data_IF_440439238553
#
_entry.id   IF_440439238553
#
_cell.length_a   1.000
_cell.length_b   1.000
_cell.length_c   1.000
_cell.angle_alpha   90.00
_cell.angle_beta   90.00
_cell.angle_gamma   90.00
#
_symmetry.space_group_name_H-M   'P 1'
#
loop_
_entity.id
_entity.type
_entity.pdbx_description
1 polymer ?
#
# COMPACT_ATOMS: atom_id res chain seq x y z
N UNK A 1 29.89 22.51 -78.82
CA UNK A 1 30.27 23.08 -76.95
C UNK A 1 29.30 23.71 -76.61
N UNK A 2 28.06 23.72 -75.82
CA UNK A 2 26.93 24.14 -75.25
C UNK A 2 27.10 23.99 -74.19
N UNK A 3 27.42 24.84 -72.54
CA UNK A 3 27.63 24.22 -71.72
C UNK A 3 26.24 24.61 -71.05
N UNK A 4 25.51 24.04 -70.74
CA UNK A 4 24.21 24.18 -69.90
C UNK A 4 24.28 24.49 -68.27
N UNK A 5 24.15 25.57 -67.83
CA UNK A 5 23.98 26.10 -66.30
C UNK A 5 22.49 25.74 -66.05
N UNK A 6 22.61 24.49 -64.63
CA UNK A 6 21.34 24.51 -63.83
C UNK A 6 21.76 25.76 -62.49
N UNK A 7 20.30 25.89 -62.39
CA UNK A 7 19.80 27.08 -61.28
C UNK A 7 20.03 25.81 -59.90
N UNK A 8 20.87 26.46 -58.95
CA UNK A 8 20.68 25.88 -57.64
C UNK A 8 19.77 26.10 -56.87
N UNK A 9 18.34 25.23 -56.58
CA UNK A 9 17.24 25.63 -55.76
C UNK A 9 17.77 25.17 -54.02
N UNK A 10 17.71 26.22 -53.54
CA UNK A 10 17.88 26.36 -52.18
C UNK A 10 16.59 26.18 -51.79
N UNK A 11 16.19 25.10 -50.67
CA UNK A 11 15.75 24.52 -50.03
C UNK A 11 15.30 24.86 -48.47
N UNK A 12 14.55 25.93 -48.16
CA UNK A 12 14.53 26.25 -47.33
C UNK A 12 13.43 25.81 -46.35
N UNK A 13 14.34 24.43 -45.45
CA UNK A 13 12.78 23.92 -44.67
C UNK A 13 13.13 24.55 -43.41
N UNK A 14 11.35 25.18 -43.05
CA UNK A 14 11.16 25.64 -41.82
C UNK A 14 10.81 24.91 -40.90
N UNK A 15 11.91 25.54 -39.69
CA UNK A 15 11.58 24.35 -38.94
C UNK A 15 10.72 25.04 -38.13
N UNK A 16 9.46 24.22 -37.65
CA UNK A 16 8.48 24.79 -36.75
C UNK A 16 8.70 24.50 -35.49
N UNK A 17 8.47 25.68 -34.54
CA UNK A 17 9.04 24.77 -33.16
C UNK A 17 7.87 24.64 -32.87
N UNK A 18 7.88 23.00 -32.18
CA UNK A 18 6.99 22.06 -31.25
C UNK A 18 6.86 22.59 -30.08
N UNK A 19 5.45 23.78 -29.51
CA UNK A 19 5.15 23.96 -28.31
C UNK A 19 4.68 22.90 -27.46
N UNK A 20 5.92 22.98 -26.27
CA UNK A 20 5.47 21.28 -25.88
C UNK A 20 4.48 21.96 -25.03
N UNK A 21 3.51 21.40 -24.76
CA UNK A 21 2.46 21.75 -24.27
C UNK A 21 2.49 21.23 -22.83
N UNK A 22 2.84 21.64 -21.70
CA UNK A 22 2.96 21.21 -20.39
C UNK A 22 1.67 20.52 -19.96
N UNK A 23 1.95 19.32 -19.33
CA UNK A 23 0.83 18.61 -19.68
C UNK A 23 -0.04 18.93 -17.97
N UNK A 24 -0.96 19.42 -17.65
CA UNK A 24 -1.68 20.04 -16.82
C UNK A 24 -1.91 18.71 -15.53
N UNK A 25 -1.11 19.47 -14.39
CA UNK A 25 -1.38 18.50 -13.34
C UNK A 25 -2.45 18.03 -12.75
N UNK A 26 -2.98 17.09 -12.86
CA UNK A 26 -4.07 17.00 -11.54
C UNK A 26 -3.39 16.87 -10.51
N UNK A 27 -5.11 18.25 -9.69
CA UNK A 27 -4.26 18.54 -8.81
C UNK A 27 -6.20 18.34 -7.46
N UNK A 28 -5.56 18.42 -6.17
CA UNK A 28 -6.63 18.01 -5.29
C UNK A 28 -7.66 18.88 -5.16
N UNK A 29 -7.15 20.53 -5.24
CA UNK A 29 -7.67 21.46 -4.73
C UNK A 29 -8.67 22.29 -6.20
N UNK A 30 -8.26 22.02 -7.42
CA UNK A 30 -8.34 22.44 -8.61
C UNK A 30 -8.92 21.25 -9.54
N UNK A 31 -9.02 19.73 -9.48
CA UNK A 31 -9.66 19.09 -10.03
C UNK A 31 -10.50 17.47 -9.52
N UNK A 32 -9.62 17.56 -8.32
CA UNK A 32 -10.49 16.53 -7.38
C UNK A 32 -11.42 17.16 -6.84
N UNK A 33 -11.47 17.83 -5.47
CA UNK A 33 -12.34 18.77 -4.97
C UNK A 33 -13.50 18.58 -5.07
N UNK A 34 -13.70 19.50 -6.50
CA UNK A 34 -14.86 19.41 -7.05
C UNK A 34 -15.74 18.33 -7.07
N UNK A 35 -15.22 17.41 -7.75
CA UNK A 35 -15.59 16.05 -7.95
C UNK A 35 -16.17 15.40 -6.49
N UNK A 36 -15.50 15.39 -5.46
CA UNK A 36 -15.81 15.14 -3.98
C UNK A 36 -16.66 15.99 -3.69
N UNK A 37 -16.89 16.97 -3.84
CA UNK A 37 -17.68 18.01 -3.25
C UNK A 37 -19.29 17.21 -3.85
N UNK A 38 -19.71 17.22 -4.97
CA UNK A 38 -20.81 16.86 -6.05
C UNK A 38 -20.94 15.56 -5.55
N UNK A 39 -20.15 14.55 -5.00
CA UNK A 39 -20.24 13.20 -5.56
C UNK A 39 -20.13 12.48 -3.42
N UNK A 40 -19.50 13.25 -2.93
CA UNK A 40 -18.93 12.07 -1.72
C UNK A 40 -19.04 13.26 -0.49
N UNK A 41 -19.28 14.02 -0.28
CA UNK A 41 -19.33 14.99 0.63
C UNK A 41 -20.76 14.87 1.59
N UNK A 42 -21.85 14.55 0.71
CA UNK A 42 -23.09 14.00 1.00
C UNK A 42 -22.75 13.06 2.57
N UNK A 43 -21.74 12.03 2.35
CA UNK A 43 -21.87 10.94 3.47
C UNK A 43 -20.42 11.00 3.91
N UNK A 44 -19.54 11.63 3.29
CA UNK A 44 -17.80 11.96 3.59
C UNK A 44 -17.50 13.05 4.30
N UNK A 45 -18.20 13.78 5.25
CA UNK A 45 -17.86 15.42 5.83
C UNK A 45 -17.26 15.07 7.08
N UNK A 46 -17.21 16.65 7.67
CA UNK A 46 -17.16 16.34 8.82
C UNK A 46 -18.23 16.43 10.02
N UNK A 47 -19.43 16.34 9.62
CA UNK A 47 -20.45 16.27 10.21
C UNK A 47 -21.05 15.09 10.46
N UNK A 48 -21.05 14.22 9.27
CA UNK A 48 -21.48 12.85 8.74
C UNK A 48 -20.25 12.21 7.58
N UNK A 49 -19.56 11.65 9.24
CA UNK A 49 -18.05 10.95 8.58
C UNK A 49 -18.58 9.21 8.37
N UNK A 50 -19.19 8.40 7.21
CA UNK A 50 -19.81 7.35 6.90
C UNK A 50 -18.76 6.57 6.75
N UNK A 51 -18.12 5.59 7.68
CA UNK A 51 -16.65 4.87 7.46
C UNK A 51 -15.76 5.41 8.33
N UNK A 52 -15.75 6.74 9.37
CA UNK A 52 -15.11 7.68 9.90
C UNK A 52 -14.17 8.87 8.66
N UNK A 53 -14.33 8.68 7.35
CA UNK A 53 -14.32 9.27 6.17
C UNK A 53 -14.56 10.73 6.07
N UNK A 54 -13.78 11.79 6.08
CA UNK A 54 -13.54 12.65 5.66
C UNK A 54 -13.03 13.23 4.33
N UNK A 55 -13.65 13.65 3.25
CA UNK A 55 -12.75 14.24 2.01
C UNK A 55 -13.23 15.66 1.50
N UNK A 56 -13.32 16.16 2.81
CA UNK A 56 -13.48 17.85 2.31
C UNK A 56 -12.23 18.37 2.36
N UNK A 57 -11.30 17.86 3.06
CA UNK A 57 -10.03 18.86 2.64
C UNK A 57 -8.90 17.77 2.30
N UNK A 58 -7.97 18.27 1.25
CA UNK A 58 -6.26 17.11 1.04
C UNK A 58 -6.24 16.73 2.62
N UNK A 59 -6.00 17.05 3.63
CA UNK A 59 -5.19 17.09 4.55
C UNK A 59 -6.17 15.56 5.50
N UNK A 60 -7.74 15.88 5.63
CA UNK A 60 -8.02 14.66 6.18
C UNK A 60 -8.60 13.48 5.11
N UNK A 61 -8.38 13.72 3.51
CA UNK A 61 -8.29 12.30 2.44
C UNK A 61 -6.92 11.45 3.16
N UNK A 62 -6.18 12.51 3.42
CA UNK A 62 -4.97 11.89 3.45
C UNK A 62 -4.50 11.13 4.63
N UNK A 63 -5.50 11.75 5.85
CA UNK A 63 -5.84 10.54 7.23
C UNK A 63 -6.53 9.35 6.85
N UNK A 64 -7.28 9.13 6.09
CA UNK A 64 -8.19 8.42 5.54
C UNK A 64 -9.10 8.09 6.68
N UNK A 65 -9.85 6.78 6.80
CA UNK A 65 -11.09 6.76 7.85
C UNK A 65 -10.84 5.51 8.95
N UNK A 66 -11.91 4.82 9.26
CA UNK A 66 -11.82 3.84 10.12
C UNK A 66 -10.72 2.60 9.25
N UNK A 67 -11.01 2.82 8.40
CA UNK A 67 -10.23 1.21 7.66
C UNK A 67 -8.69 1.97 7.45
N UNK A 68 -8.50 3.00 7.81
CA UNK A 68 -6.72 3.40 7.09
C UNK A 68 -6.85 4.14 5.87
N UNK A 69 -5.82 4.21 5.74
CA UNK A 69 -5.78 5.11 4.24
C UNK A 69 -6.30 4.67 3.20
N UNK A 70 -7.13 5.78 2.53
CA UNK A 70 -8.02 5.56 1.27
C UNK A 70 -7.45 5.68 -0.14
N UNK A 71 -6.20 6.61 -0.04
CA UNK A 71 -5.34 6.93 -0.83
C UNK A 71 -4.09 6.63 -1.05
N UNK A 72 -3.31 5.79 -1.95
CA UNK A 72 -2.01 6.00 -2.23
C UNK A 72 -1.35 5.85 -3.39
N UNK A 73 0.30 6.43 -3.15
CA UNK A 73 0.06 7.60 -4.41
C UNK A 73 1.13 6.60 -5.28
N UNK A 74 0.76 6.80 -6.49
CA UNK A 74 1.54 5.74 -7.97
C UNK A 74 0.66 4.69 -7.39
N UNK A 75 -0.19 4.04 -6.42
CA UNK A 75 -1.22 2.82 -6.54
C UNK A 75 -2.69 2.95 -6.49
N UNK A 76 -3.29 3.09 -7.79
CA UNK A 76 -4.75 2.80 -7.70
C UNK A 76 -5.06 1.75 -6.83
N UNK A 77 -5.04 0.60 -7.42
CA UNK A 77 -5.51 -0.87 -6.66
C UNK A 77 -5.15 -1.07 -5.21
N UNK A 78 -4.49 -0.07 -4.17
CA UNK A 78 -3.89 -0.33 -3.51
C UNK A 78 -4.72 1.01 -2.36
N UNK A 79 -5.66 1.58 -3.26
CA UNK A 79 -6.41 2.63 -3.27
C UNK A 79 -7.99 2.85 -2.71
N UNK A 80 -8.30 2.55 -1.66
CA UNK A 80 -9.92 2.29 -1.53
C UNK A 80 -10.78 3.05 -1.81
N UNK A 81 -10.34 4.35 -1.95
CA UNK A 81 -11.12 5.58 -2.80
C UNK A 81 -11.64 5.58 -3.68
N UNK A 82 -10.49 4.79 -4.33
CA UNK A 82 -10.96 4.14 -6.25
C UNK A 82 -11.44 2.93 -6.31
N UNK A 83 -10.90 1.93 -5.60
CA UNK A 83 -11.17 0.35 -5.92
C UNK A 83 -13.18 0.50 -6.04
N UNK A 84 -13.16 0.77 -4.44
CA UNK A 84 -15.02 1.21 -4.20
C UNK A 84 -15.80 1.67 -4.73
N UNK A 85 -15.04 2.64 -5.52
CA UNK A 85 -15.65 3.54 -6.52
C UNK A 85 -15.62 3.04 -7.87
N UNK A 86 -14.68 2.06 -8.45
CA UNK A 86 -14.75 1.55 -9.59
C UNK A 86 -15.13 -0.01 -9.48
N UNK A 87 -16.03 -0.20 -8.26
CA UNK A 87 -16.66 -1.28 -8.23
C UNK A 87 -15.83 -2.51 -7.98
N UNK A 88 -14.71 -2.57 -7.64
CA UNK A 88 -13.52 -3.30 -7.26
C UNK A 88 -14.10 -4.26 -6.01
N UNK A 89 -14.22 -2.99 -5.40
CA UNK A 89 -13.87 -3.66 -3.83
C UNK A 89 -14.82 -3.59 -2.92
N UNK A 90 -15.57 -4.27 -2.26
CA UNK A 90 -17.20 -3.86 -1.45
C UNK A 90 -16.31 -2.97 0.13
N UNK A 91 -17.75 -2.29 0.32
CA UNK A 91 -18.46 -1.60 -0.25
C UNK A 91 -17.97 -1.22 -1.55
N UNK A 92 -19.35 -1.10 -2.42
CA UNK A 92 -19.55 0.01 -3.37
C UNK A 92 -20.00 1.35 -3.25
N UNK A 93 -19.10 2.37 -3.99
CA UNK A 93 -19.43 3.59 -3.78
C UNK A 93 -19.40 4.25 -5.20
N UNK A 94 -20.95 5.35 -5.15
CA UNK A 94 -21.72 5.92 -3.78
C UNK A 94 -22.62 4.59 -3.09
N UNK A 95 -23.19 4.02 -2.40
CA UNK A 95 -23.69 3.45 -1.76
C UNK A 95 -25.58 3.35 -2.54
N UNK A 96 -25.85 5.04 -2.93
CA UNK A 96 -27.05 5.67 -2.91
C UNK A 96 -26.71 6.24 -4.38
N UNK A 97 -27.40 6.61 -5.14
CA UNK A 97 -26.59 7.27 -6.57
C UNK A 97 -26.49 6.38 -7.94
N UNK A 98 -26.57 6.91 -8.97
CA UNK A 98 -25.60 6.74 -9.72
C UNK A 98 -23.45 6.15 -9.80
N UNK A 99 -23.00 5.24 -10.32
CA UNK A 99 -21.71 5.16 -10.37
C UNK A 99 -21.57 6.25 -10.85
N UNK A 100 -19.99 6.41 -10.72
CA UNK A 100 -19.69 7.69 -10.91
C UNK A 100 -19.52 7.16 -12.69
N UNK A 101 -19.16 8.71 -13.49
CA UNK A 101 -18.67 8.76 -14.63
C UNK A 101 -17.46 8.37 -15.32
N UNK A 102 -16.91 7.26 -16.33
CA UNK A 102 -15.82 6.99 -16.44
C UNK A 102 -14.76 8.18 -16.28
N UNK A 103 -14.93 9.29 -16.58
CA UNK A 103 -14.20 10.39 -16.43
C UNK A 103 -13.84 10.88 -15.09
N UNK A 104 -14.96 10.90 -14.43
CA UNK A 104 -14.40 10.67 -12.89
C UNK A 104 -13.60 9.99 -12.49
N UNK A 105 -13.92 8.47 -12.61
CA UNK A 105 -12.78 7.79 -12.25
C UNK A 105 -11.25 7.57 -13.24
N UNK A 106 -11.18 8.38 -14.31
CA UNK A 106 -10.24 7.99 -14.55
C UNK A 106 -9.24 9.62 -14.05
N UNK A 107 -10.15 10.50 -13.46
CA UNK A 107 -9.44 11.98 -12.42
C UNK A 107 -9.30 11.21 -11.44
N UNK A 108 -9.63 10.34 -10.43
CA UNK A 108 -9.17 9.89 -9.48
C UNK A 108 -7.81 9.12 -9.81
N UNK A 109 -8.25 8.31 -10.86
CA UNK A 109 -6.94 7.33 -11.00
C UNK A 109 -5.82 8.41 -11.36
N UNK A 110 -5.32 9.48 -12.45
CA UNK A 110 -4.67 9.95 -12.83
C UNK A 110 -4.18 10.75 -11.67
N UNK A 111 -4.90 11.72 -10.99
CA UNK A 111 -4.61 12.01 -9.44
C UNK A 111 -3.95 10.68 -8.64
N UNK A 112 -4.23 10.10 -8.26
CA UNK A 112 -3.66 8.93 -7.57
C UNK A 112 -2.02 8.51 -8.13
N UNK A 113 -2.05 8.53 -9.33
CA UNK A 113 -0.77 8.36 -10.35
C UNK A 113 0.28 9.34 -10.74
N UNK A 114 -0.26 10.57 -10.19
CA UNK A 114 0.17 11.57 -10.29
C UNK A 114 0.78 12.05 -8.73
N UNK A 115 0.61 10.95 -8.03
CA UNK A 115 1.53 11.28 -6.56
C UNK A 115 0.41 12.08 -5.68
N UNK A 116 -0.55 12.48 -5.71
CA UNK A 116 -1.61 12.82 -4.78
C UNK A 116 -1.33 14.42 -4.25
N UNK A 117 -1.23 15.10 -5.84
CA UNK A 117 -0.55 16.73 -5.75
C UNK A 117 -2.19 17.52 -4.90
N UNK A 118 -1.89 18.53 -3.61
CA UNK A 118 -2.80 18.84 -3.45
C UNK A 118 -3.15 20.39 -4.16
N UNK A 119 -1.19 21.00 -4.81
CA UNK A 119 -2.21 21.89 -5.62
C UNK A 119 -1.19 21.86 -6.53
N UNK A 120 -1.18 22.67 -7.69
CA UNK A 120 0.01 23.11 -8.82
C UNK A 120 1.64 23.06 -8.25
N UNK A 121 2.16 23.44 -6.84
CA UNK A 121 3.02 23.88 -7.03
C UNK A 121 3.49 22.60 -5.64
N UNK A 122 2.62 21.98 -5.52
CA UNK A 122 2.95 20.24 -4.61
C UNK A 122 3.71 19.38 -4.95
N UNK A 123 4.59 19.03 -4.39
CA UNK A 123 5.58 17.76 -4.58
C UNK A 123 5.27 17.02 -4.46
N UNK A 124 4.80 15.46 -5.66
CA UNK A 124 4.52 14.22 -5.70
C UNK A 124 4.77 13.13 -4.16
N UNK A 125 3.74 12.69 -3.85
CA UNK A 125 3.82 11.87 -2.67
C UNK A 125 4.43 10.99 -3.55
N UNK A 126 5.57 9.83 -2.77
CA UNK A 126 5.80 8.50 -3.03
C UNK A 126 4.73 7.93 -2.17
N UNK A 127 4.56 6.54 -2.56
CA UNK A 127 3.75 5.47 -2.04
C UNK A 127 4.41 5.30 -0.73
N UNK A 128 3.87 4.91 0.55
CA UNK A 128 4.04 4.42 1.86
C UNK A 128 4.02 2.81 2.19
N UNK A 129 3.18 2.34 1.56
CA UNK A 129 2.62 0.54 0.73
C UNK A 129 4.16 0.14 0.59
N UNK A 130 4.85 -0.66 1.24
CA UNK A 130 5.55 -1.77 0.26
C UNK A 130 4.55 -2.24 -0.66
N UNK A 131 4.77 -1.93 -1.86
CA UNK A 131 4.03 -2.94 -2.85
C UNK A 131 4.48 -4.36 -2.66
N UNK A 132 3.30 -5.29 -1.97
CA UNK A 132 3.32 -6.61 -1.43
C UNK A 132 3.54 -7.80 -2.84
N UNK A 133 4.47 -7.77 -3.32
CA UNK A 133 4.63 -8.83 -4.60
C UNK A 133 4.20 -9.95 -4.02
N UNK A 134 2.79 -10.67 -4.13
CA UNK A 134 1.85 -11.86 -3.73
C UNK A 134 2.67 -12.97 -4.73
N UNK A 135 3.58 -12.60 -5.32
CA UNK A 135 4.35 -13.68 -6.03
C UNK A 135 5.73 -13.59 -5.46
N UNK A 136 5.77 -14.26 -4.31
CA UNK A 136 6.71 -14.72 -3.21
C UNK A 136 6.65 -16.84 -4.03
N UNK A 137 7.78 -16.76 -4.43
CA UNK A 137 7.58 -17.84 -5.01
C UNK A 137 8.42 -19.10 -4.01
N UNK A 138 7.45 -19.24 -3.34
CA UNK A 138 7.06 -20.41 -2.30
C UNK A 138 7.10 -21.74 -3.16
N UNK A 139 8.59 -22.66 -2.87
CA UNK A 139 7.74 -23.70 -3.22
C UNK A 139 7.19 -25.31 -2.06
N UNK A 140 6.65 -25.70 -2.50
CA UNK A 140 5.82 -26.64 -2.17
C UNK A 140 6.39 -27.92 -1.46
N UNK A 141 6.71 -27.67 0.26
CA UNK A 141 7.40 -28.69 0.76
C UNK A 141 9.08 -28.29 1.32
N UNK A 142 9.62 -29.34 1.48
CA UNK A 142 11.11 -29.16 1.63
C UNK A 142 12.18 -28.26 1.15
N UNK A 143 12.57 -27.19 1.73
CA UNK A 143 13.59 -25.75 0.53
C UNK A 143 14.72 -27.02 0.12
N UNK A 144 14.95 -26.49 -1.03
CA UNK A 144 16.43 -26.99 -1.64
C UNK A 144 17.03 -26.41 -0.97
N UNK A 145 17.32 -25.42 0.37
CA UNK A 145 18.24 -25.17 0.73
C UNK A 145 18.22 -24.98 2.21
N UNK A 146 19.51 -24.50 2.72
CA UNK A 146 19.47 -24.30 4.58
C UNK A 146 17.73 -23.83 4.77
N UNK A 147 17.02 -23.85 6.02
CA UNK A 147 15.94 -24.08 6.30
C UNK A 147 16.09 -22.59 7.18
N UNK A 148 15.11 -21.49 6.15
CA UNK A 148 15.26 -20.45 6.66
C UNK A 148 15.53 -20.13 8.43
N UNK A 149 16.24 -19.28 8.74
CA UNK A 149 16.80 -18.77 10.08
C UNK A 149 16.66 -17.20 10.01
N UNK A 150 16.19 -16.81 11.04
CA UNK A 150 16.14 -14.89 11.21
C UNK A 150 17.91 -15.02 11.02
N UNK A 151 18.49 -13.68 10.50
CA UNK A 151 20.15 -13.41 10.00
C UNK A 151 20.07 -12.20 10.83
N UNK A 152 18.91 -11.12 10.06
CA UNK A 152 19.20 -9.80 10.31
C UNK A 152 17.93 -9.33 10.62
N UNK A 153 17.20 -10.63 11.74
CA UNK A 153 16.09 -9.30 12.59
C UNK A 153 16.24 -8.82 13.37
N UNK A 154 15.30 -7.63 13.78
CA UNK A 154 15.72 -6.77 14.78
C UNK A 154 15.84 -7.63 16.43
N UNK A 155 16.51 -7.85 17.12
CA UNK A 155 16.48 -8.37 18.27
C UNK A 155 15.95 -7.55 19.66
N UNK A 156 15.66 -5.91 19.40
CA UNK A 156 15.64 -5.30 20.22
C UNK A 156 14.72 -4.12 19.26
N UNK A 157 13.80 -3.24 20.04
CA UNK A 157 13.36 -3.63 21.49
C UNK A 157 12.10 -4.19 21.71
N UNK A 158 12.64 -5.31 22.87
CA UNK A 158 11.02 -6.49 23.39
C UNK A 158 10.30 -5.62 23.75
N UNK A 159 9.10 -5.73 23.65
CA UNK A 159 7.98 -5.06 24.44
C UNK A 159 8.08 -5.83 25.59
N UNK A 160 8.27 -5.46 26.82
CA UNK A 160 7.63 -5.66 28.26
C UNK A 160 6.76 -5.38 28.67
N UNK A 161 5.74 -6.23 29.35
CA UNK A 161 4.18 -5.55 29.35
C UNK A 161 4.43 -5.59 30.86
N UNK A 162 3.78 -4.65 31.80
CA UNK A 162 4.10 -4.93 33.36
C UNK A 162 2.94 -5.48 33.80
N UNK A 163 2.17 -6.12 33.10
CA UNK A 163 1.27 -7.45 33.25
C UNK A 163 1.37 -8.54 32.35
N UNK A 164 1.44 -9.50 33.09
CA UNK A 164 1.47 -11.28 31.79
C UNK A 164 0.02 -11.04 31.31
N UNK A 165 0.00 -11.93 30.18
CA UNK A 165 -1.01 -11.75 29.21
C UNK A 165 -0.67 -13.00 28.80
N UNK A 166 -1.91 -13.75 28.34
CA UNK A 166 -2.08 -14.98 27.65
C UNK A 166 -1.06 -15.39 26.14
N UNK A 167 -0.14 -15.70 25.44
CA UNK A 167 0.03 -16.10 24.68
C UNK A 167 -1.30 -16.81 23.54
N UNK A 168 -1.66 -15.75 22.76
CA UNK A 168 -2.68 -15.69 21.85
C UNK A 168 -2.67 -16.84 20.54
N UNK A 169 -1.22 -16.77 19.86
CA UNK A 169 -1.20 -17.33 18.81
C UNK A 169 0.76 -17.30 18.79
N UNK A 170 0.72 -19.07 18.33
CA UNK A 170 2.37 -19.80 18.10
C UNK A 170 2.08 -20.28 17.23
N UNK A 171 3.57 -20.27 15.98
CA UNK A 171 3.54 -21.36 15.20
C UNK A 171 5.35 -22.12 15.04
N UNK A 172 5.67 -23.46 14.97
CA UNK A 172 6.74 -23.44 15.19
C UNK A 172 7.10 -23.83 13.33
N UNK A 173 8.64 -23.50 12.82
CA UNK A 173 8.95 -23.53 11.71
C UNK A 173 8.65 -25.18 11.34
N UNK A 174 8.19 -25.69 10.10
CA UNK A 174 8.74 -27.02 9.59
C UNK A 174 9.36 -27.79 9.70
N UNK A 175 10.65 -26.61 9.14
CA UNK A 175 12.20 -27.21 8.57
C UNK A 175 13.21 -26.69 9.80
N UNK A 176 13.38 -25.69 10.40
CA UNK A 176 13.92 -24.98 11.41
C UNK A 176 14.17 -25.07 12.40
N UNK A 177 14.52 -25.06 13.34
CA UNK A 177 14.13 -25.09 14.99
C UNK A 177 13.99 -23.70 15.44
N UNK A 178 13.03 -23.11 15.14
CA UNK A 178 12.13 -21.80 15.03
C UNK A 178 10.64 -21.95 15.90
N UNK A 179 10.57 -20.79 16.77
CA UNK A 179 9.32 -20.99 17.11
C UNK A 179 8.70 -19.59 17.39
N UNK A 180 7.80 -19.05 16.60
CA UNK A 180 7.27 -18.16 16.48
C UNK A 180 6.50 -17.89 17.81
N UNK A 181 6.06 -16.98 18.12
CA UNK A 181 5.18 -16.71 19.49
C UNK A 181 4.23 -15.48 19.55
N UNK A 182 3.09 -14.93 19.28
CA UNK A 182 2.12 -13.73 19.72
C UNK A 182 2.68 -13.15 20.81
N UNK A 183 3.06 -12.06 20.98
CA UNK A 183 3.27 -10.89 22.13
C UNK A 183 2.62 -10.31 21.88
N UNK A 184 2.52 -8.90 22.87
CA UNK A 184 1.88 -7.74 22.77
C UNK A 184 2.39 -7.16 21.88
N UNK A 185 2.15 -6.59 20.96
CA UNK A 185 2.28 -5.71 19.78
C UNK A 185 3.72 -6.36 18.78
N UNK A 186 3.69 -7.19 19.04
CA UNK A 186 5.49 -8.15 18.51
C UNK A 186 4.96 -9.71 18.24
N UNK A 187 6.08 -10.19 17.43
CA UNK A 187 5.77 -11.58 17.46
C UNK A 187 7.60 -11.64 18.11
N UNK A 188 7.54 -12.75 18.68
CA UNK A 188 9.04 -13.22 19.05
C UNK A 188 9.28 -14.53 18.49
N UNK A 189 10.66 -14.71 17.97
CA UNK A 189 11.46 -15.53 17.08
C UNK A 189 12.01 -16.04 18.62
N UNK A 190 12.02 -17.36 18.56
CA UNK A 190 12.90 -17.90 19.76
C UNK A 190 13.61 -19.67 18.89
N UNK A 191 14.87 -19.41 18.75
CA UNK A 191 15.49 -20.69 18.53
C UNK A 191 15.17 -21.83 19.89
N UNK A 192 14.97 -22.32 19.17
CA UNK A 192 14.31 -23.91 20.15
C UNK A 192 15.56 -24.75 20.70
N UNK A 193 16.73 -25.08 19.89
CA UNK A 193 17.57 -25.74 20.32
C UNK A 193 18.53 -25.17 21.09
N UNK A 194 18.29 -23.62 20.81
CA UNK A 194 19.51 -22.65 22.14
C UNK A 194 18.68 -21.69 23.03
N UNK A 195 17.30 -22.28 22.85
CA UNK A 195 16.04 -21.44 24.15
C UNK A 195 16.52 -19.90 23.92
N UNK A 196 16.92 -19.23 22.94
CA UNK A 196 17.70 -17.96 22.88
C UNK A 196 16.71 -16.66 21.96
N UNK A 197 16.45 -15.62 21.80
CA UNK A 197 15.46 -15.43 21.31
C UNK A 197 16.14 -14.62 19.82
N UNK A 198 16.12 -15.27 18.41
CA UNK A 198 16.83 -15.12 17.35
C UNK A 198 16.08 -13.73 16.63
N UNK A 199 14.77 -13.01 17.08
CA UNK A 199 14.19 -12.02 16.21
C UNK A 199 12.67 -11.71 17.41
N UNK A 200 12.84 -10.06 16.89
CA UNK A 200 11.23 -9.83 17.14
C UNK A 200 10.59 -9.10 15.66
N UNK A 201 9.51 -9.66 15.52
CA UNK A 201 8.81 -8.59 14.35
C UNK A 201 7.78 -7.60 14.95
N UNK A 202 8.09 -6.37 14.62
CA UNK A 202 7.30 -5.57 15.38
C UNK A 202 5.83 -5.59 14.87
N UNK A 203 4.75 -5.65 15.12
CA UNK A 203 3.59 -5.82 15.14
C UNK A 203 2.44 -4.35 15.82
N UNK A 204 2.74 -3.15 15.77
CA UNK A 204 2.11 -2.14 17.09
C UNK A 204 0.41 -1.83 16.40
N UNK A 205 0.04 -2.03 15.20
CA UNK A 205 -1.55 -2.47 14.98
C UNK A 205 -2.62 -3.30 16.08
N UNK A 206 -1.50 -4.09 16.56
CA UNK A 206 -3.17 -5.05 16.93
C UNK A 206 -2.61 -6.45 17.87
N UNK A 207 -2.63 -7.31 18.08
CA UNK A 207 -2.57 -8.79 19.09
C UNK A 207 -2.60 -9.59 17.26
N UNK A 208 -1.90 -10.66 17.05
CA UNK A 208 -1.79 -11.63 16.25
C UNK A 208 -2.80 -12.40 17.05
N UNK A 209 -3.75 -12.99 16.23
CA UNK A 209 -4.58 -14.32 16.51
C UNK A 209 -4.21 -15.35 15.66
N UNK A 210 -3.35 -15.45 14.78
CA UNK A 210 -3.35 -16.42 14.15
C UNK A 210 -1.94 -16.60 13.32
N UNK A 211 -0.55 -17.24 13.79
CA UNK A 211 0.50 -17.79 13.14
C UNK A 211 0.64 -18.71 12.20
N UNK A 212 1.45 -18.62 11.30
CA UNK A 212 1.69 -20.12 10.26
C UNK A 212 2.94 -19.20 9.74
N UNK A 213 3.92 -20.86 9.26
CA UNK A 213 4.63 -20.75 8.34
C UNK A 213 4.39 -21.33 7.31
N UNK A 214 4.76 -20.61 6.14
CA UNK A 214 4.82 -21.32 4.73
C UNK A 214 5.20 -22.82 4.80
N UNK A 215 5.04 -23.58 3.52
CA UNK A 215 5.35 -24.95 4.04
C UNK A 215 6.87 -25.21 3.81
N UNK A 216 7.12 -24.37 2.88
CA UNK A 216 9.35 -24.23 2.81
C UNK A 216 10.16 -23.53 4.03
N UNK A 217 8.95 -22.90 4.94
CA UNK A 217 9.46 -22.16 6.17
C UNK A 217 10.20 -20.56 5.67
N UNK A 218 10.01 -20.65 4.68
CA UNK A 218 10.30 -18.99 4.22
C UNK A 218 9.95 -17.97 4.55
N UNK A 219 8.47 -17.75 4.96
CA UNK A 219 7.98 -17.17 5.18
C UNK A 219 7.28 -17.23 6.67
N UNK A 220 6.88 -16.19 7.10
CA UNK A 220 6.00 -16.41 8.58
C UNK A 220 4.65 -15.54 8.26
N UNK A 221 3.49 -16.03 8.28
CA UNK A 221 2.36 -15.05 8.17
C UNK A 221 1.51 -15.51 9.37
N UNK A 222 0.93 -14.12 9.64
CA UNK A 222 0.45 -13.90 10.92
C UNK A 222 -1.25 -12.77 10.19
N UNK A 223 -2.16 -13.29 11.01
CA UNK A 223 -3.66 -12.63 11.01
C UNK A 223 -3.84 -12.28 12.31
N UNK A 224 -4.19 -10.93 12.29
CA UNK A 224 -4.28 -10.30 13.80
C UNK A 224 -4.93 -9.16 13.42
N UNK A 225 -5.00 -8.32 14.63
CA UNK A 225 -5.77 -7.02 14.30
C UNK A 225 -6.34 -6.61 15.76
N UNK A 226 -7.48 -5.75 15.65
CA UNK A 226 -8.36 -5.40 17.16
C UNK A 226 -10.02 -5.22 16.93
N UNK A 227 -10.34 -6.25 17.74
CA UNK A 227 -11.50 -6.78 17.49
C UNK A 227 -12.70 -5.45 17.20
N UNK A 228 -13.41 -5.50 16.35
CA UNK A 228 -14.35 -4.66 15.96
C UNK A 228 -13.83 -3.35 14.87
N UNK A 229 -12.35 -3.06 15.13
CA UNK A 229 -11.75 -1.94 14.43
C UNK A 229 -10.74 -2.14 13.51
N UNK A 230 -10.42 -3.19 13.35
CA UNK A 230 -9.41 -3.41 11.91
C UNK A 230 -8.92 -5.29 11.98
N UNK A 231 -8.51 -5.71 11.21
CA UNK A 231 -7.94 -6.90 10.76
C UNK A 231 -6.85 -6.76 9.42
N UNK A 232 -5.74 -7.37 9.87
CA UNK A 232 -4.79 -6.99 9.01
C UNK A 232 -4.46 -8.96 8.76
N UNK A 233 -3.62 -8.88 7.82
CA UNK A 233 -2.57 -10.18 7.27
C UNK A 233 -1.40 -9.26 7.37
N UNK A 234 -0.72 -9.88 7.81
CA UNK A 234 0.77 -9.56 7.69
C UNK A 234 1.68 -11.02 6.98
N UNK A 235 2.77 -10.51 6.37
CA UNK A 235 3.43 -11.51 6.05
C UNK A 235 4.83 -10.77 5.85
N UNK A 236 5.72 -11.57 6.94
CA UNK A 236 7.16 -11.42 7.22
C UNK A 236 8.02 -13.08 5.81
N UNK A 237 8.82 -12.14 5.53
CA UNK A 237 10.25 -13.21 4.96
C UNK A 237 11.10 -13.61 6.42
N UNK A 238 11.09 -14.77 6.73
CA UNK A 238 11.60 -14.84 7.76
C UNK A 238 13.33 -14.43 7.94
N UNK A 239 14.50 -14.63 7.16
CA UNK A 239 15.30 -14.36 7.02
C UNK A 239 15.32 -12.99 7.39
N UNK A 240 15.15 -12.03 6.50
CA UNK A 240 15.37 -10.66 6.75
C UNK A 240 14.60 -9.67 7.62
N UNK A 241 13.11 -10.67 8.33
CA UNK A 241 12.20 -9.83 8.90
C UNK A 241 11.22 -8.56 8.35
N UNK A 242 11.86 -8.65 6.95
CA UNK A 242 10.51 -7.69 6.16
C UNK A 242 9.38 -8.28 5.56
#
# INVERSE_FOLDING_TARGET
MKTLRYPLLIAVTAVVPSAFAEEEKVTFEDHVKPMLENKCFSCHNPDKKKGDLDLTTYAATMIGGGGGQVVDAGNPDGSRLWTTTAKKEEPFMPPEGGALSEKDLNLLVSWINGGLLETKSSIAKKSTKPKIDLAVNVTAGKPEGPAAMPEHVLLEPVLVTPRTTAITAMAASPWAPLLAVGGQRQILLYDTEQGTLAGVLPYEEGFAESLKFSSNGSLLVMGGGRGGKLGHAVVWDVKTGR
#
